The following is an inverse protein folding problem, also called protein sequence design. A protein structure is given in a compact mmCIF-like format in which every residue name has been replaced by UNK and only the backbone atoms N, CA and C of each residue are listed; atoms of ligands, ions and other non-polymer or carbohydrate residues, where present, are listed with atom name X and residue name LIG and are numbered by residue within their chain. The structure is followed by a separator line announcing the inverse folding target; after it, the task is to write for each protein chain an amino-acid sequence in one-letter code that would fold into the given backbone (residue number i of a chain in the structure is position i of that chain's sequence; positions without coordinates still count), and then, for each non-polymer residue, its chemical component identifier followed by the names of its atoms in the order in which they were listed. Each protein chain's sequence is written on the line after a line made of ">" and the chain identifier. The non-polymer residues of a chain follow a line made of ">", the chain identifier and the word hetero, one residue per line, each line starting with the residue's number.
data_IF_659605303514
#
_entry.id   IF_659605303514
#
_cell.length_a   1.000
_cell.length_b   1.000
_cell.length_c   1.000
_cell.angle_alpha   90.00
_cell.angle_beta   90.00
_cell.angle_gamma   90.00
#
_symmetry.space_group_name_H-M   'P 1'
#
loop_
_entity.id
_entity.type
_entity.pdbx_description
1 polymer ?
#
# COMPACT_ATOMS: atom_id res chain seq x y z
N UNK A 1 1.37 -21.47 9.45
CA UNK A 1 1.84 -21.31 9.22
C UNK A 1 2.64 -20.15 9.99
N UNK A 2 3.74 -20.21 11.11
CA UNK A 2 4.22 -19.51 12.22
C UNK A 2 5.33 -18.56 11.29
N UNK A 3 4.16 -17.63 11.70
CA UNK A 3 5.32 -16.44 10.61
C UNK A 3 5.44 -15.35 11.79
N UNK A 4 6.81 -14.90 12.07
CA UNK A 4 7.75 -14.09 12.69
C UNK A 4 7.04 -12.63 12.82
N UNK A 5 6.66 -12.71 14.81
CA UNK A 5 5.90 -10.88 14.94
C UNK A 5 6.78 -10.13 13.84
N UNK A 6 7.72 -10.03 14.32
CA UNK A 6 8.74 -9.32 13.36
C UNK A 6 8.73 -8.62 11.87
N UNK A 7 8.35 -9.86 11.13
CA UNK A 7 8.12 -9.60 9.82
C UNK A 7 6.71 -8.92 9.52
N UNK A 8 5.82 -9.06 10.34
CA UNK A 8 4.15 -8.61 10.60
C UNK A 8 4.74 -6.93 10.78
N UNK A 9 5.62 -6.95 12.01
CA UNK A 9 5.56 -5.21 12.34
C UNK A 9 6.01 -4.45 10.91
N UNK A 10 7.44 -5.19 9.98
CA UNK A 10 7.80 -4.24 9.04
C UNK A 10 7.04 -4.42 7.85
N UNK A 11 6.58 -5.77 7.19
CA UNK A 11 6.18 -5.42 6.25
C UNK A 11 4.98 -4.60 5.63
N UNK A 12 4.34 -4.14 6.25
CA UNK A 12 3.42 -3.09 5.94
C UNK A 12 3.76 -1.44 5.24
N UNK A 13 5.26 -1.17 5.73
CA UNK A 13 5.62 0.18 5.63
C UNK A 13 7.10 -0.18 4.47
N UNK A 14 7.60 -1.42 4.88
CA UNK A 14 8.57 -2.10 3.58
C UNK A 14 7.88 -2.25 1.87
N UNK A 15 6.33 -2.58 2.05
CA UNK A 15 5.72 -2.54 0.81
C UNK A 15 4.97 -1.66 0.75
N UNK A 16 4.85 -0.38 1.44
CA UNK A 16 4.32 1.11 1.01
C UNK A 16 5.73 1.79 0.41
N UNK A 17 7.24 1.29 0.74
CA UNK A 17 8.23 2.31 0.54
C UNK A 17 8.59 1.52 -1.12
N UNK A 18 8.46 0.57 -1.40
CA UNK A 18 8.48 0.00 -2.59
C UNK A 18 7.17 0.86 -3.41
N UNK A 19 6.29 0.82 -3.04
CA UNK A 19 4.79 1.24 -3.52
C UNK A 19 5.19 2.84 -4.12
N UNK A 20 5.33 3.61 -3.09
CA UNK A 20 6.64 4.44 -3.62
C UNK A 20 7.50 4.76 -4.61
N UNK A 21 8.46 4.05 -4.46
CA UNK A 21 9.03 3.91 -5.80
C UNK A 21 8.86 3.13 -7.20
N UNK A 22 7.68 2.63 -7.14
CA UNK A 22 7.36 2.08 -7.99
C UNK A 22 6.47 2.88 -9.10
N UNK A 23 5.65 3.91 -7.75
CA UNK A 23 3.90 4.73 -8.16
C UNK A 23 5.26 5.64 -8.98
N UNK A 24 6.13 6.19 -8.23
CA UNK A 24 6.70 7.60 -8.59
C UNK A 24 7.55 7.31 -9.89
N UNK A 25 8.53 5.92 -9.97
CA UNK A 25 9.21 5.53 -11.34
C UNK A 25 8.01 6.00 -12.51
N UNK A 26 7.05 5.23 -12.14
CA UNK A 26 5.90 4.36 -12.77
C UNK A 26 5.00 6.03 -13.83
N UNK A 27 5.06 7.06 -12.85
CA UNK A 27 4.55 8.57 -12.92
C UNK A 27 5.38 9.39 -13.63
N UNK A 28 6.49 9.31 -13.37
CA UNK A 28 7.88 9.79 -14.16
C UNK A 28 8.17 9.80 -15.62
N UNK A 29 7.81 8.29 -15.45
CA UNK A 29 8.33 7.20 -16.95
C UNK A 29 7.03 7.66 -17.96
N UNK A 30 6.01 7.58 -17.20
CA UNK A 30 4.48 7.78 -18.30
C UNK A 30 4.14 9.16 -18.41
N UNK A 31 4.90 10.21 -17.69
CA UNK A 31 5.05 11.69 -18.04
C UNK A 31 6.33 12.00 -19.46
N UNK A 32 7.44 11.33 -18.89
CA UNK A 32 8.05 11.49 -20.31
C UNK A 32 7.64 10.31 -21.64
N UNK A 33 7.13 9.52 -21.37
CA UNK A 33 6.65 8.70 -23.15
C UNK A 33 5.12 9.45 -23.30
N UNK A 34 4.65 10.37 -22.76
CA UNK A 34 3.23 10.83 -23.07
C UNK A 34 2.18 9.78 -22.63
N UNK A 35 2.04 9.49 -21.88
CA UNK A 35 1.27 8.28 -21.57
C UNK A 35 0.21 9.37 -20.83
N UNK A 36 0.51 10.29 -20.49
CA UNK A 36 -0.49 11.22 -19.81
C UNK A 36 -1.64 11.86 -21.02
N UNK A 37 -0.80 11.96 -21.92
CA UNK A 37 -1.99 12.38 -23.39
C UNK A 37 -3.13 11.48 -24.39
N UNK A 38 -2.70 9.89 -23.58
CA UNK A 38 -3.30 8.78 -23.95
C UNK A 38 -4.59 8.69 -23.52
N UNK A 39 -5.59 9.01 -23.78
CA UNK A 39 -7.34 8.73 -23.49
C UNK A 39 -7.53 7.38 -23.31
N UNK A 40 -8.04 6.82 -22.38
CA UNK A 40 -8.56 5.88 -22.36
C UNK A 40 -10.01 6.24 -21.25
N UNK A 41 -11.42 6.63 -22.22
CA UNK A 41 -12.74 6.87 -21.57
C UNK A 41 -12.33 8.48 -20.81
N UNK A 42 -12.78 8.75 -19.45
CA UNK A 42 -12.39 10.02 -19.06
C UNK A 42 -11.18 10.34 -18.79
N UNK A 43 -10.42 9.08 -18.15
CA UNK A 43 -9.21 9.68 -18.06
C UNK A 43 -7.65 9.24 -18.55
N UNK A 44 -6.63 9.79 -18.13
CA UNK A 44 -5.43 9.17 -19.51
C UNK A 44 -5.09 7.84 -18.86
N UNK A 45 -4.20 7.11 -20.08
CA UNK A 45 -3.85 5.96 -19.58
C UNK A 45 -2.59 5.70 -18.47
N UNK A 46 -1.95 6.91 -18.33
CA UNK A 46 -1.26 6.96 -16.73
C UNK A 46 -1.68 7.20 -15.65
N UNK A 47 -3.13 8.04 -15.89
CA UNK A 47 -3.89 7.96 -14.39
C UNK A 47 -4.75 6.45 -13.99
N UNK A 48 -5.32 5.86 -15.05
CA UNK A 48 -5.28 4.41 -15.17
C UNK A 48 -4.71 3.67 -14.39
N UNK A 49 -3.60 3.37 -15.07
CA UNK A 49 -2.07 2.67 -14.44
C UNK A 49 -1.99 2.88 -12.70
N UNK A 50 -1.69 4.04 -12.56
CA UNK A 50 -1.64 4.96 -10.89
C UNK A 50 -2.62 4.19 -10.14
N UNK A 51 -3.64 4.76 -10.91
CA UNK A 51 -5.04 4.30 -10.15
C UNK A 51 -5.42 2.69 -9.44
N UNK A 52 -4.73 1.40 -10.68
CA UNK A 52 -5.03 0.02 -11.19
C UNK A 52 -3.40 0.18 -9.43
N UNK A 53 -2.45 0.66 -9.99
CA UNK A 53 -1.27 -0.04 -8.73
C UNK A 53 -1.30 0.73 -7.35
N UNK A 54 -2.23 1.72 -7.38
CA UNK A 54 -2.70 2.23 -5.82
C UNK A 54 -3.84 1.31 -5.53
N UNK A 55 -4.68 0.86 -5.84
CA UNK A 55 -5.65 -0.05 -5.47
C UNK A 55 -5.27 -1.46 -5.02
N UNK A 56 -3.97 -2.09 -5.73
CA UNK A 56 -3.46 -3.58 -5.85
C UNK A 56 -2.32 -2.99 -4.44
N UNK A 57 -1.90 -1.90 -4.27
CA UNK A 57 -1.07 -1.55 -2.73
C UNK A 57 -2.06 -1.69 -1.31
N UNK A 58 -3.48 -0.68 -2.26
CA UNK A 58 -4.12 -0.74 -0.75
C UNK A 58 -5.13 -2.17 -0.33
N UNK A 59 -5.14 -2.98 -1.27
CA UNK A 59 -5.56 -4.38 -1.51
C UNK A 59 -4.49 -5.68 -0.96
N UNK A 60 -3.13 -5.20 -0.90
CA UNK A 60 -2.22 -5.71 -0.41
C UNK A 60 -1.92 -5.68 1.45
N UNK A 61 -1.79 -4.49 1.43
CA UNK A 61 -1.43 -3.91 3.12
C UNK A 61 -2.73 -3.79 3.59
N UNK A 62 -4.11 -4.04 2.83
CA UNK A 62 -5.47 -3.90 3.60
C UNK A 62 -5.37 -5.75 3.96
N UNK A 63 -4.85 -6.66 3.03
CA UNK A 63 -5.00 -8.16 3.78
C UNK A 63 -3.97 -8.36 4.56
N UNK A 64 -3.25 -8.10 4.88
CA UNK A 64 -1.58 -7.72 5.79
C UNK A 64 -2.91 -7.58 6.88
N UNK A 65 -3.11 -6.50 6.81
CA UNK A 65 -4.21 -5.66 8.14
C UNK A 65 -5.00 -7.03 8.47
N UNK A 66 -6.31 -7.52 7.50
CA UNK A 66 -6.67 -8.45 8.17
C UNK A 66 -6.15 -10.08 8.49
N UNK A 67 -5.38 -10.55 7.87
CA UNK A 67 -4.31 -11.43 8.14
C UNK A 67 -3.91 -10.90 9.90
N UNK A 68 -3.17 -9.97 10.28
CA UNK A 68 -3.00 -9.81 11.31
C UNK A 68 -3.75 -9.49 12.84
N UNK A 69 -5.31 -9.21 12.36
CA UNK A 69 -6.13 -9.12 13.01
C UNK A 69 -6.21 -10.68 13.34
N UNK A 70 -6.67 -11.32 12.25
CA UNK A 70 -7.18 -12.32 12.50
C UNK A 70 -6.23 -13.91 13.40
N UNK A 71 -4.86 -13.57 13.05
CA UNK A 71 -3.66 -14.34 13.95
C UNK A 71 -3.84 -14.13 15.14
N UNK A 72 -4.56 -12.64 15.69
CA UNK A 72 -4.80 -11.91 17.38
C UNK A 72 -5.57 -13.28 18.40
N UNK A 73 -6.34 -14.34 17.55
CA UNK A 73 -7.66 -14.90 18.17
C UNK A 73 -7.13 -16.17 18.68
N UNK A 74 -5.52 -16.55 18.07
CA UNK A 74 -5.14 -17.90 18.72
C UNK A 74 -4.29 -17.76 20.08
N UNK A 75 -4.74 -18.24 21.20
CA UNK A 75 -3.98 -18.66 22.75
C UNK A 75 -2.45 -18.11 22.51
N UNK A 76 -1.91 -16.69 22.93
CA UNK A 76 -0.58 -16.62 23.04
C UNK A 76 -0.15 -15.88 23.81
N UNK A 77 1.34 -15.79 24.37
CA UNK A 77 1.82 -15.49 25.78
C UNK A 77 1.73 -14.10 25.63
N UNK A 78 1.09 -12.79 26.71
CA UNK A 78 1.09 -11.94 26.30
C UNK A 78 1.90 -10.76 25.59
N UNK A 79 3.64 -11.10 25.86
CA UNK A 79 4.63 -10.52 25.19
C UNK A 79 3.72 -10.18 23.46
N UNK A 80 3.79 -11.45 22.99
CA UNK A 80 3.77 -11.65 21.47
C UNK A 80 2.02 -11.61 21.29
N UNK A 81 0.85 -11.86 21.93
CA UNK A 81 0.01 -10.46 22.08
C UNK A 81 0.12 -8.72 21.68
N UNK A 82 1.08 -8.61 22.75
CA UNK A 82 1.48 -7.07 22.33
C UNK A 82 2.34 -6.74 21.05
N UNK A 83 3.19 -7.63 20.74
CA UNK A 83 3.76 -7.55 19.44
C UNK A 83 2.82 -7.21 17.95
N UNK A 84 1.80 -8.02 18.36
CA UNK A 84 0.60 -8.57 17.39
C UNK A 84 -0.27 -7.45 17.41
N UNK A 85 -0.88 -6.80 18.00
CA UNK A 85 -1.26 -5.18 18.82
C UNK A 85 -0.97 -4.44 17.99
N UNK A 86 0.38 -4.41 18.26
CA UNK A 86 1.44 -2.69 17.54
C UNK A 86 1.68 -3.24 15.95
N UNK A 87 1.94 -4.43 15.85
CA UNK A 87 2.06 -5.15 14.08
C UNK A 87 0.38 -4.39 13.36
N UNK A 88 -0.97 -5.05 13.88
CA UNK A 88 -2.09 -4.59 13.32
C UNK A 88 -2.29 -2.45 13.53
N UNK A 89 -1.68 -2.40 14.43
CA UNK A 89 -1.86 -0.75 14.29
C UNK A 89 -0.94 -0.32 12.85
N UNK A 90 1.06 -0.78 13.22
CA UNK A 90 0.88 -0.65 12.03
C UNK A 90 0.85 -0.60 10.55
N UNK A 91 0.00 -1.67 10.40
CA UNK A 91 -0.36 -1.98 9.39
C UNK A 91 -1.34 -0.89 8.74
N UNK A 92 -2.52 -0.51 10.35
CA UNK A 92 -3.62 0.23 9.77
C UNK A 92 -2.70 1.64 9.44
N UNK A 93 -1.69 2.35 10.00
CA UNK A 93 -0.68 3.65 10.38
C UNK A 93 0.23 3.59 8.53
N UNK A 94 0.44 2.15 7.98
CA UNK A 94 0.86 2.07 6.28
C UNK A 94 -0.19 2.55 5.75
N UNK A 95 -1.36 1.95 5.57
CA UNK A 95 -3.13 1.87 4.78
C UNK A 95 -2.95 3.54 4.83
N UNK A 96 -3.28 4.43 5.99
CA UNK A 96 -3.45 5.18 6.03
C UNK A 96 -2.53 6.31 5.09
N UNK A 97 -0.77 6.07 5.57
CA UNK A 97 -0.09 6.98 4.86
C UNK A 97 -0.49 6.38 3.30
N UNK A 98 -0.53 5.20 3.04
CA UNK A 98 -0.81 4.92 1.22
C UNK A 98 -1.99 5.93 0.57
N UNK A 99 -2.83 6.23 1.32
CA UNK A 99 -4.22 7.02 0.82
C UNK A 99 -3.70 8.54 0.72
N UNK A 100 -2.91 8.85 2.07
CA UNK A 100 -2.79 10.32 2.01
C UNK A 100 -1.65 10.75 1.40
N UNK A 101 -0.88 9.62 0.87
CA UNK A 101 0.86 9.95 0.18
C UNK A 101 0.11 9.96 -1.34
N UNK A 102 -0.73 8.69 -1.51
CA UNK A 102 -0.49 8.63 -2.96
C UNK A 102 -1.85 8.94 -3.47
N UNK A 103 -2.95 8.95 -2.46
CA UNK A 103 -4.76 9.47 -2.86
C UNK A 103 -4.33 10.52 -4.42
N UNK A 104 -3.14 11.71 -3.66
CA UNK A 104 -3.35 12.82 -4.79
C UNK A 104 -3.69 12.10 -6.44
N UNK A 105 -3.14 11.19 -6.82
CA UNK A 105 -3.53 10.05 -8.06
C UNK A 105 -4.42 10.56 -8.84
N UNK A 106 -5.51 10.70 -8.06
CA UNK A 106 -7.08 11.00 -8.06
C UNK A 106 -7.38 12.50 -9.00
N UNK A 107 -7.02 13.04 -8.30
CA UNK A 107 -7.14 14.42 -8.60
C UNK A 107 -5.88 15.53 -9.05
N UNK A 108 -4.76 15.32 -8.77
CA UNK A 108 -3.37 16.02 -9.12
C UNK A 108 -3.22 16.35 -10.49
N UNK A 109 -2.44 16.88 -10.76
CA UNK A 109 -1.89 17.24 -12.24
C UNK A 109 -1.00 16.21 -12.14
N UNK A 110 -0.96 15.25 -12.67
CA UNK A 110 0.40 14.32 -12.99
C UNK A 110 1.43 14.72 -13.28
N UNK A 111 1.95 15.25 -14.50
CA UNK A 111 2.29 15.80 -15.26
C UNK A 111 1.87 17.29 -15.39
#
# INVERSE_FOLDING_TARGET
>A
MKVSPFILLLTGFVIWSGAFLLLYGAQATGCHLGWDQIDVGPVSALRLLLAVMLVLVLALIGGLHWFATRALTEPQTDEVRLLHKIAGLLQAAALVATVITYGGVMWLTLC
#
